data_IF_752545366835
#
_entry.id   IF_752545366835
#
_cell.length_a   1.000
_cell.length_b   1.000
_cell.length_c   1.000
_cell.angle_alpha   90.00
_cell.angle_beta   90.00
_cell.angle_gamma   90.00
#
_symmetry.space_group_name_H-M   'P 1'
#
loop_
_entity.id
_entity.type
_entity.pdbx_description
1 polymer ?
#
# COMPACT_ATOMS: atom_id res chain seq x y z
N UNK A 1 -15.87 9.09 -12.06
CA UNK A 1 -14.51 9.46 -12.53
C UNK A 1 -13.36 8.49 -12.31
N UNK A 2 -12.77 7.93 -13.03
CA UNK A 2 -11.40 6.86 -13.15
C UNK A 2 -10.38 7.27 -12.16
N UNK A 3 -10.25 7.27 -10.89
CA UNK A 3 -9.01 7.66 -10.57
C UNK A 3 -7.98 7.10 -10.78
N UNK A 4 -6.96 7.31 -11.49
CA UNK A 4 -5.75 6.34 -11.78
C UNK A 4 -4.41 6.55 -11.65
N UNK A 5 -4.11 7.92 -11.95
CA UNK A 5 -3.19 8.68 -11.38
C UNK A 5 -3.07 9.93 -9.79
N UNK A 6 -2.25 10.07 -9.39
CA UNK A 6 -1.90 10.69 -8.43
C UNK A 6 -2.60 12.06 -8.60
N UNK A 7 -2.27 12.58 -9.94
CA UNK A 7 -3.05 13.72 -10.55
C UNK A 7 -4.45 13.80 -10.48
N UNK A 8 -4.94 12.70 -10.66
CA UNK A 8 -6.06 12.41 -11.18
C UNK A 8 -6.91 12.80 -9.40
N UNK A 9 -6.16 12.27 -8.48
CA UNK A 9 -6.68 11.98 -7.34
C UNK A 9 -7.11 14.11 -6.76
N UNK A 10 -5.74 14.31 -7.16
CA UNK A 10 -5.16 15.73 -6.55
C UNK A 10 -6.59 16.54 -7.47
N UNK A 11 -6.58 16.44 -8.82
CA UNK A 11 -7.00 17.27 -9.36
C UNK A 11 -9.09 16.96 -8.75
N UNK A 12 -9.64 15.68 -8.77
CA UNK A 12 -11.00 15.09 -8.37
C UNK A 12 -10.84 15.72 -7.25
N UNK A 13 -10.33 15.76 -6.17
CA UNK A 13 -10.05 16.22 -4.35
C UNK A 13 -10.00 17.30 -3.98
N UNK A 14 -9.08 18.59 -4.81
CA UNK A 14 -8.03 19.50 -4.71
C UNK A 14 -8.83 20.78 -3.58
N UNK A 15 -10.27 20.63 -3.91
CA UNK A 15 -10.79 22.00 -3.21
C UNK A 15 -11.63 21.35 -2.27
N UNK A 16 -11.66 20.27 -1.90
CA UNK A 16 -12.03 20.19 -0.45
C UNK A 16 -11.72 20.48 0.74
N UNK A 17 -10.01 21.43 0.45
CA UNK A 17 -10.08 22.51 1.94
C UNK A 17 -10.07 23.89 1.01
N UNK A 18 -10.95 24.06 0.08
CA UNK A 18 -11.14 25.57 -0.02
C UNK A 18 -12.06 26.29 1.08
N UNK A 19 -12.76 25.78 1.78
CA UNK A 19 -13.70 26.24 2.97
C UNK A 19 -12.42 26.47 3.83
N UNK A 20 -11.33 25.93 4.27
CA UNK A 20 -10.21 26.16 4.96
C UNK A 20 -9.17 27.39 4.64
N UNK A 21 -9.32 28.16 3.53
CA UNK A 21 -8.15 28.86 2.65
C UNK A 21 -7.20 28.10 1.97
N UNK A 22 -7.11 27.22 1.99
CA UNK A 22 -6.42 26.02 1.50
C UNK A 22 -6.89 25.60 0.43
N UNK A 23 -6.21 25.71 -0.99
CA UNK A 23 -6.52 25.11 -2.20
C UNK A 23 -6.21 23.83 -2.97
N UNK A 24 -5.92 23.03 -4.18
CA UNK A 24 -5.66 22.34 -4.52
C UNK A 24 -3.94 22.73 -4.21
N UNK A 25 -3.36 24.04 -4.78
CA UNK A 25 -2.14 23.90 -4.17
C UNK A 25 -1.13 22.92 -2.94
N UNK A 26 -2.07 23.90 -1.49
CA UNK A 26 -1.76 23.33 -0.94
C UNK A 26 -1.69 21.19 -0.97
N UNK A 27 -2.90 20.78 -0.89
CA UNK A 27 -2.83 19.15 -1.25
C UNK A 27 -1.77 18.88 -2.66
N UNK A 28 -1.48 19.75 -3.74
CA UNK A 28 -0.61 19.38 -4.23
C UNK A 28 1.19 19.59 -3.83
N UNK A 29 1.10 20.41 -2.88
CA UNK A 29 2.26 20.04 -2.11
C UNK A 29 2.59 19.72 -1.20
N UNK A 30 1.44 19.07 -0.45
CA UNK A 30 2.03 18.04 0.05
C UNK A 30 2.27 16.33 -0.07
N UNK A 31 1.24 16.33 -1.24
CA UNK A 31 1.41 15.32 -1.75
C UNK A 31 2.64 15.01 -3.14
N UNK A 32 3.08 15.80 -3.82
CA UNK A 32 4.19 16.32 -4.44
C UNK A 32 5.66 15.37 -3.09
N UNK A 33 5.71 16.04 -1.94
CA UNK A 33 6.67 15.76 -0.81
C UNK A 33 6.49 14.34 -0.46
N UNK A 34 5.47 13.63 -0.04
CA UNK A 34 5.42 12.74 0.91
C UNK A 34 5.40 11.74 -0.03
N UNK A 35 4.42 11.32 -1.39
CA UNK A 35 4.41 10.38 -2.51
C UNK A 35 5.43 9.79 -2.81
N UNK A 36 6.70 10.63 -3.67
CA UNK A 36 7.92 10.40 -4.17
C UNK A 36 8.55 8.96 -3.46
N UNK A 37 8.85 9.41 -1.81
CA UNK A 37 9.20 8.29 -0.72
C UNK A 37 8.47 6.70 -0.78
N UNK A 38 7.17 6.97 -1.42
CA UNK A 38 6.61 5.31 -1.09
C UNK A 38 6.93 4.85 -2.87
N UNK A 39 7.07 5.42 -4.11
CA UNK A 39 7.05 4.91 -5.51
C UNK A 39 7.74 3.75 -5.77
N UNK A 40 8.86 3.34 -4.55
CA UNK A 40 9.64 2.15 -4.55
C UNK A 40 8.28 0.81 -4.08
N UNK A 41 7.27 1.22 -3.41
CA UNK A 41 6.89 0.69 -2.43
C UNK A 41 5.10 -0.40 -3.34
N UNK A 42 4.65 0.83 -4.25
CA UNK A 42 3.19 0.58 -4.61
C UNK A 42 3.31 1.71 -5.51
N UNK A 43 2.85 0.69 -6.78
CA UNK A 43 1.82 1.44 -7.80
C UNK A 43 1.45 2.84 -8.06
N UNK A 44 1.67 3.20 -9.26
CA UNK A 44 1.16 4.69 -9.69
C UNK A 44 -0.71 4.45 -8.92
N UNK A 45 -1.52 3.35 -9.22
CA UNK A 45 -2.74 3.57 -8.92
C UNK A 45 -2.73 3.28 -7.49
N UNK A 46 -2.06 2.54 -6.67
CA UNK A 46 -2.14 2.18 -5.43
C UNK A 46 -1.47 3.69 -5.03
N UNK A 47 -1.12 4.55 -5.05
CA UNK A 47 -0.73 5.64 -4.43
C UNK A 47 -1.53 6.62 -4.71
N UNK A 48 -2.56 6.18 -5.70
CA UNK A 48 -3.56 7.30 -6.40
C UNK A 48 -4.86 6.89 -5.40
N UNK A 49 -4.88 5.83 -5.02
CA UNK A 49 -6.10 5.23 -3.60
C UNK A 49 -5.66 5.97 -2.40
N UNK A 50 -4.17 5.63 -2.08
CA UNK A 50 -4.10 6.51 -1.02
C UNK A 50 -4.39 7.74 -0.68
N UNK A 51 -3.65 8.95 -1.71
CA UNK A 51 -3.72 9.93 -1.91
C UNK A 51 -5.48 10.38 -1.74
N UNK A 52 -6.60 9.97 -2.91
CA UNK A 52 -7.95 10.05 -2.58
C UNK A 52 -8.34 9.80 -1.22
N UNK A 53 -8.12 8.94 -0.84
CA UNK A 53 -8.26 8.34 0.56
C UNK A 53 -8.13 9.37 1.93
N UNK A 54 -6.30 9.85 1.75
CA UNK A 54 -5.61 11.21 2.34
C UNK A 54 -6.86 12.32 2.44
N UNK A 55 -7.00 12.50 1.23
CA UNK A 55 -7.69 13.61 1.02
C UNK A 55 -9.17 13.69 1.49
N UNK A 56 -10.12 12.41 1.45
CA UNK A 56 -11.28 12.29 1.82
C UNK A 56 -11.59 11.91 3.60
N UNK A 57 -10.60 11.18 3.92
CA UNK A 57 -10.78 11.21 5.30
C UNK A 57 -10.49 12.23 6.12
N UNK A 58 -9.43 12.59 5.59
CA UNK A 58 -8.80 14.20 6.74
C UNK A 58 -10.03 15.18 6.64
N UNK A 59 -9.99 15.86 7.94
CA UNK A 59 -10.98 16.81 8.30
C UNK A 59 -9.73 17.58 9.10
N UNK A 60 -9.69 18.77 8.42
CA UNK A 60 -8.81 20.03 8.44
C UNK A 60 -8.03 20.04 7.88
N UNK A 61 -7.20 20.58 6.66
CA UNK A 61 -6.31 20.57 6.12
C UNK A 61 -5.11 20.41 6.54
N UNK A 62 -4.27 21.06 7.87
CA UNK A 62 -3.38 20.73 8.38
C UNK A 62 -2.69 18.83 8.80
N UNK A 63 -3.77 18.15 8.87
CA UNK A 63 -3.61 16.79 9.00
C UNK A 63 -3.50 16.06 7.94
N UNK A 64 -3.68 16.75 6.65
CA UNK A 64 -3.64 16.22 5.10
C UNK A 64 -2.18 15.18 5.18
N UNK A 65 -1.01 15.63 5.65
CA UNK A 65 0.31 15.26 5.31
C UNK A 65 0.49 13.83 6.29
N UNK A 66 -0.17 14.17 7.40
CA UNK A 66 0.28 12.95 8.60
C UNK A 66 -0.94 12.11 8.12
N UNK A 67 -1.98 12.02 8.05
CA UNK A 67 -2.91 11.15 7.25
C UNK A 67 -2.14 10.70 6.13
N UNK A 68 -2.23 11.22 5.25
CA UNK A 68 -1.56 10.42 4.26
C UNK A 68 -0.22 9.47 4.60
N UNK A 69 1.23 9.87 5.25
CA UNK A 69 1.72 9.19 5.86
C UNK A 69 1.27 8.28 6.62
N UNK A 70 0.38 8.35 7.63
CA UNK A 70 -0.02 7.02 8.14
C UNK A 70 -0.47 6.28 6.88
N UNK A 71 -1.45 6.05 6.57
CA UNK A 71 -1.95 5.09 5.41
C UNK A 71 -0.99 4.62 4.90
N UNK A 72 0.08 4.66 4.18
CA UNK A 72 1.10 4.65 3.55
C UNK A 72 2.18 3.57 4.11
N UNK A 73 2.52 4.20 5.59
CA UNK A 73 3.33 3.17 6.50
C UNK A 73 2.46 2.20 6.95
N UNK A 74 0.84 2.49 6.92
CA UNK A 74 0.52 0.78 7.74
C UNK A 74 0.24 -0.25 6.12
N UNK A 75 0.05 0.70 5.01
CA UNK A 75 -0.13 -0.45 4.07
C UNK A 75 1.21 -1.14 3.72
N UNK A 76 2.29 -0.28 3.88
CA UNK A 76 3.84 -0.96 3.65
C UNK A 76 4.40 -1.93 4.89
N UNK A 77 3.75 -1.73 6.47
CA UNK A 77 3.97 -2.56 7.23
C UNK A 77 2.99 -4.02 7.02
N UNK A 78 1.92 -3.75 6.57
CA UNK A 78 1.20 -4.97 5.85
C UNK A 78 1.60 -5.84 5.20
N UNK A 79 1.81 -5.45 4.11
CA UNK A 79 2.82 -6.17 2.54
C UNK A 79 4.18 -6.86 3.35
N UNK A 80 4.86 -6.20 4.00
CA UNK A 80 6.25 -7.02 4.83
C UNK A 80 5.56 -8.14 5.51
N UNK A 81 5.02 -8.02 6.50
CA UNK A 81 3.99 -8.88 7.02
C UNK A 81 3.25 -10.03 6.28
N UNK A 82 2.80 -9.95 5.34
CA UNK A 82 2.31 -10.57 4.47
C UNK A 82 3.09 -11.58 3.34
N UNK A 83 4.11 -11.01 3.47
CA UNK A 83 5.54 -11.33 2.70
C UNK A 83 5.83 -12.41 3.48
N UNK A 84 6.33 -11.54 4.70
CA UNK A 84 6.57 -13.03 5.62
C UNK A 84 5.96 -14.22 6.17
N UNK A 85 4.82 -13.72 6.15
CA UNK A 85 3.80 -15.34 6.26
C UNK A 85 3.90 -16.02 5.06
N UNK A 86 3.76 -15.64 3.58
CA UNK A 86 3.81 -16.47 2.83
C UNK A 86 5.08 -16.82 2.25
N UNK A 87 6.57 -16.55 3.13
CA UNK A 87 7.95 -16.83 3.10
C UNK A 87 7.71 -18.39 3.94
N UNK A 88 6.95 -18.10 4.91
CA UNK A 88 6.15 -19.33 6.26
C UNK A 88 5.66 -20.46 5.76
N UNK A 89 4.83 -20.07 4.69
CA UNK A 89 3.86 -20.94 4.50
C UNK A 89 4.48 -21.89 3.25
N UNK A 90 5.69 -21.21 2.53
CA UNK A 90 6.23 -21.76 1.52
C UNK A 90 7.29 -22.71 1.88
N UNK A 91 7.94 -22.27 2.99
CA UNK A 91 9.11 -23.34 4.01
C UNK A 91 8.24 -24.51 4.27
N UNK A 92 7.11 -24.34 4.79
CA UNK A 92 6.62 -25.13 5.77
C UNK A 92 5.94 -26.04 4.76
N UNK A 93 5.63 -26.09 3.22
CA UNK A 93 5.04 -26.95 2.42
C UNK A 93 6.41 -27.62 1.62
N UNK A 94 7.53 -27.27 1.64
CA UNK A 94 8.62 -27.70 0.93
C UNK A 94 9.24 -28.93 2.15
N UNK A 95 8.54 -28.20 3.57
CA UNK A 95 9.62 -29.41 4.51
C UNK A 95 8.37 -30.51 4.59
N UNK A 96 7.14 -30.35 4.23
CA UNK A 96 6.13 -31.46 4.51
C UNK A 96 6.28 -32.32 3.00
N UNK A 97 6.64 -31.53 1.99
CA UNK A 97 7.40 -32.33 0.73
C UNK A 97 8.42 -33.17 0.81
N UNK A 98 9.26 -32.71 1.58
CA UNK A 98 10.74 -33.35 1.90
C UNK A 98 10.29 -34.70 2.88
N UNK A 99 9.29 -34.80 3.72
CA UNK A 99 9.20 -35.65 5.03
C UNK A 99 8.20 -36.45 4.09
N UNK A 100 7.40 -36.58 3.12
CA UNK A 100 6.75 -37.55 2.54
C UNK A 100 7.37 -38.08 1.35
N UNK A 101 8.67 -37.47 0.54
CA UNK A 101 9.42 -38.48 -0.29
C UNK A 101 10.24 -38.98 0.45
N UNK A 102 10.62 -38.43 1.94
CA UNK A 102 11.55 -39.76 2.80
C UNK A 102 10.30 -40.77 3.13
N UNK A 103 9.67 -40.16 3.38
CA UNK A 103 8.31 -41.65 4.00
C UNK A 103 7.87 -42.31 2.75
N UNK A 104 7.70 -41.96 1.56
CA UNK A 104 7.49 -42.41 0.40
C UNK A 104 9.13 -43.84 -0.06
N UNK A 105 9.96 -42.61 0.43
CA UNK A 105 11.13 -44.00 -0.43
C UNK A 105 11.56 -44.84 0.84
N UNK A 106 10.96 -44.54 2.09
CA UNK A 106 11.09 -45.57 2.99
C UNK A 106 10.25 -47.30 3.09
N UNK A 107 8.91 -46.87 2.03
CA UNK A 107 7.80 -47.79 2.05
C UNK A 107 8.73 -48.38 0.80
N UNK A 108 9.39 -48.16 0.11
CA UNK A 108 9.70 -48.88 -1.30
C UNK A 108 8.91 -48.64 -2.22
N UNK A 109 7.80 -47.50 -2.03
CA UNK A 109 7.09 -46.90 -3.17
C UNK A 109 7.85 -45.57 -4.14
N UNK A 110 8.47 -46.30 -4.94
CA UNK A 110 9.06 -45.94 -6.38
C UNK A 110 8.06 -45.24 -7.39
N UNK A 111 7.99 -43.74 -6.88
CA UNK A 111 7.09 -42.78 -8.18
C UNK A 111 6.75 -43.33 -9.21
#
# INVERSE_FOLDING_TARGET
MNIKTVEDAINFHGEKFAKFGQGESYVRNCVERIVPLYQNYFSQEELAKFVSRAIVDTTGWLHLPNNLVSLLEQAREQQDEDELLRQQIQKRRIEEQALKYVQDFREGKRG
#
